data_IF_861544411762
#
_entry.id   IF_861544411762
#
_cell.length_a   1.000
_cell.length_b   1.000
_cell.length_c   1.000
_cell.angle_alpha   90.00
_cell.angle_beta   90.00
_cell.angle_gamma   90.00
#
_symmetry.space_group_name_H-M   'P 1'
#
loop_
_entity.id
_entity.type
_entity.pdbx_description
1 polymer ?
#
# COMPACT_ATOMS: atom_id res chain seq x y z
N UNK A 1 14.67 16.57 16.39
CA UNK A 1 14.11 15.38 16.03
C UNK A 1 12.48 15.75 16.09
N UNK A 2 11.73 15.48 14.74
CA UNK A 2 10.80 15.43 14.63
C UNK A 2 10.35 14.45 14.41
N UNK A 3 9.96 13.49 15.64
CA UNK A 3 9.74 11.77 15.93
C UNK A 3 8.28 12.40 16.12
N UNK A 4 7.50 11.13 15.27
CA UNK A 4 5.43 10.77 15.79
C UNK A 4 5.26 11.02 17.21
N UNK A 5 5.79 11.91 17.94
CA UNK A 5 6.30 11.65 19.08
C UNK A 5 7.34 10.73 19.63
N UNK A 6 7.80 10.84 20.86
CA UNK A 6 9.02 10.59 21.96
C UNK A 6 8.14 9.09 22.19
N UNK A 7 6.90 8.72 22.26
CA UNK A 7 6.38 8.11 22.45
C UNK A 7 6.11 6.88 21.01
N UNK A 8 6.23 7.49 19.99
CA UNK A 8 5.97 6.21 19.09
C UNK A 8 7.77 6.12 18.65
N UNK A 9 8.81 6.64 18.72
CA UNK A 9 9.97 5.52 19.12
C UNK A 9 10.07 4.63 19.81
N UNK A 10 9.53 5.00 21.04
CA UNK A 10 9.80 4.17 22.34
C UNK A 10 8.73 2.72 21.98
N UNK A 11 7.44 3.06 21.84
CA UNK A 11 6.64 1.50 21.34
C UNK A 11 7.41 0.86 19.95
N UNK A 12 7.83 1.63 19.35
CA UNK A 12 8.29 1.09 17.60
C UNK A 12 9.38 0.13 18.27
N UNK A 13 9.97 0.95 19.49
CA UNK A 13 11.72 -0.09 19.93
C UNK A 13 11.31 -1.22 20.85
N UNK A 14 10.25 -1.08 21.46
CA UNK A 14 9.61 -1.96 22.58
C UNK A 14 9.37 -3.13 22.36
N UNK A 15 8.69 -3.45 20.76
CA UNK A 15 8.48 -4.30 20.59
C UNK A 15 8.92 -5.48 19.61
N UNK A 16 7.58 -6.60 19.45
CA UNK A 16 8.11 -7.80 18.35
C UNK A 16 7.94 -7.19 17.09
N UNK A 17 7.81 -5.99 16.52
CA UNK A 17 7.69 -5.24 15.68
C UNK A 17 8.51 -4.04 15.30
N UNK A 18 8.38 -3.41 13.44
CA UNK A 18 9.49 -3.05 13.06
C UNK A 18 8.17 -2.20 12.50
N UNK A 19 8.22 -0.75 12.66
CA UNK A 19 7.40 0.01 11.65
C UNK A 19 7.67 1.33 11.14
N UNK A 20 7.48 1.72 9.77
CA UNK A 20 7.71 3.12 9.40
C UNK A 20 6.79 3.65 8.95
N UNK A 21 6.78 4.69 9.22
CA UNK A 21 5.16 5.73 8.18
C UNK A 21 5.44 6.90 7.72
N UNK A 22 4.77 7.56 6.62
CA UNK A 22 4.90 8.86 6.03
C UNK A 22 3.67 9.65 6.07
N UNK A 23 3.20 10.62 6.09
CA UNK A 23 2.25 11.29 5.80
C UNK A 23 2.62 12.60 4.58
N UNK A 24 1.78 13.14 3.28
CA UNK A 24 2.20 13.80 2.43
C UNK A 24 1.11 14.76 2.54
N UNK A 25 1.43 16.16 2.62
CA UNK A 25 0.43 17.08 2.36
C UNK A 25 0.03 17.57 0.18
N UNK A 26 -0.93 17.10 -0.09
CA UNK A 26 -0.89 17.52 -1.06
C UNK A 26 -1.29 19.19 -1.66
N UNK A 27 -1.52 19.43 -0.62
CA UNK A 27 -1.97 20.96 -1.00
C UNK A 27 -0.19 22.00 -0.85
N UNK A 28 0.52 21.06 -0.17
CA UNK A 28 2.01 22.43 0.02
C UNK A 28 3.32 21.61 -0.25
N UNK A 29 2.79 20.31 -0.63
CA UNK A 29 4.00 18.95 -0.91
C UNK A 29 4.82 18.45 -0.34
N UNK A 30 4.34 18.95 0.99
CA UNK A 30 5.31 18.96 2.53
C UNK A 30 5.18 17.27 2.53
N UNK A 31 6.03 16.83 3.34
CA UNK A 31 6.27 15.52 3.84
C UNK A 31 6.38 15.26 5.27
N UNK A 32 6.10 14.44 6.18
CA UNK A 32 6.46 13.87 7.35
C UNK A 32 6.55 12.62 7.37
N UNK A 33 7.64 12.00 7.90
CA UNK A 33 7.74 10.60 8.26
C UNK A 33 8.66 10.16 9.46
N UNK A 34 8.38 8.84 10.17
CA UNK A 34 8.55 8.88 11.45
C UNK A 34 8.74 7.26 11.39
N UNK A 35 9.72 6.30 12.42
CA UNK A 35 10.17 5.31 12.27
C UNK A 35 11.15 4.44 11.82
N UNK A 36 11.08 2.79 11.37
CA UNK A 36 11.78 2.67 10.29
C UNK A 36 12.23 3.60 9.14
N UNK A 37 12.97 3.83 8.66
CA UNK A 37 13.26 4.86 6.98
C UNK A 37 13.65 3.18 6.01
N UNK A 38 13.83 1.87 6.27
CA UNK A 38 14.68 1.31 5.47
C UNK A 38 13.28 0.83 4.81
N UNK A 39 13.06 -0.16 3.57
CA UNK A 39 12.10 -0.59 2.46
C UNK A 39 11.86 -1.52 2.86
N UNK A 40 10.23 -1.65 3.07
CA UNK A 40 9.59 -2.53 3.60
C UNK A 40 8.74 -3.12 2.31
N UNK A 41 8.56 -4.68 2.27
CA UNK A 41 7.93 -5.18 1.04
C UNK A 41 6.46 -4.47 0.97
N UNK A 42 5.59 -4.12 -0.63
CA UNK A 42 5.07 -3.71 -0.75
C UNK A 42 3.83 -4.69 -0.84
N UNK A 43 4.10 -5.94 -0.92
CA UNK A 43 2.62 -7.21 -0.96
C UNK A 43 1.56 -6.28 -2.33
N UNK A 44 -0.32 -5.94 -1.87
CA UNK A 44 -1.57 -5.93 -2.76
C UNK A 44 -1.33 -4.27 -2.68
N UNK A 45 -0.10 -3.31 -1.71
CA UNK A 45 -0.34 -2.03 -2.16
C UNK A 45 0.22 -1.51 -3.50
N UNK A 46 0.88 -2.41 -3.80
CA UNK A 46 1.44 -2.38 -5.40
C UNK A 46 0.65 -2.48 -6.49
N UNK A 47 -0.85 -2.62 -6.75
CA UNK A 47 -1.71 -3.14 -6.86
C UNK A 47 -2.79 -1.63 -7.30
N UNK A 48 -2.64 -0.56 -6.17
CA UNK A 48 -3.09 0.84 -6.93
C UNK A 48 -2.02 1.58 -8.33
N UNK A 49 -0.60 1.19 -8.41
CA UNK A 49 0.15 1.71 -9.30
C UNK A 49 0.17 0.92 -10.44
N UNK A 50 -0.37 -0.44 -10.32
CA UNK A 50 -0.25 -0.98 -11.42
C UNK A 50 -1.89 -0.80 -11.97
N UNK A 51 -3.00 -0.63 -11.68
CA UNK A 51 -4.16 -0.22 -11.99
C UNK A 51 -4.60 0.73 -12.21
N UNK A 52 -3.21 2.39 -11.65
CA UNK A 52 -3.14 3.46 -12.68
C UNK A 52 -2.10 3.30 -13.71
N UNK A 53 -1.85 2.49 -13.83
CA UNK A 53 -0.89 2.10 -14.90
C UNK A 53 -0.90 1.41 -16.59
N UNK A 54 -2.29 0.50 -16.37
CA UNK A 54 -2.81 0.24 -17.03
C UNK A 54 -4.19 0.99 -17.45
N UNK A 55 -4.90 1.68 -16.85
CA UNK A 55 -5.61 2.94 -17.25
C UNK A 55 -4.79 3.83 -17.83
N UNK A 56 -3.64 4.18 -17.33
CA UNK A 56 -3.29 5.37 -18.23
C UNK A 56 -2.97 5.05 -19.63
N UNK A 57 -2.09 3.58 -19.48
CA UNK A 57 -1.82 3.02 -21.31
C UNK A 57 -2.75 3.07 -21.95
N UNK A 58 -4.16 2.45 -21.10
CA UNK A 58 -5.44 2.78 -21.99
C UNK A 58 -6.28 4.02 -22.56
N UNK A 59 -6.14 5.00 -21.71
CA UNK A 59 -6.12 5.96 -21.88
C UNK A 59 -5.74 7.17 -23.26
N UNK A 60 -4.12 6.82 -22.97
CA UNK A 60 -3.36 7.85 -24.01
C UNK A 60 -3.34 6.91 -25.07
N UNK A 61 -3.52 5.66 -25.37
CA UNK A 61 -3.92 5.11 -26.69
C UNK A 61 -5.22 5.40 -27.05
N UNK A 62 -5.97 5.78 -26.56
CA UNK A 62 -7.24 5.73 -27.08
C UNK A 62 -7.94 4.27 -27.29
N UNK A 63 -7.73 3.53 -26.26
CA UNK A 63 -8.21 2.47 -26.21
C UNK A 63 -8.95 1.64 -25.03
N UNK A 64 -10.15 1.75 -25.53
CA UNK A 64 -11.15 1.48 -24.56
C UNK A 64 -10.93 -0.27 -23.75
N UNK A 65 -10.90 -0.13 -22.62
CA UNK A 65 -10.92 -1.01 -21.37
C UNK A 65 -11.94 -2.32 -22.14
N UNK A 66 -11.55 -3.58 -22.26
CA UNK A 66 -12.86 -4.42 -22.28
C UNK A 66 -13.38 -4.92 -21.52
N UNK A 67 -14.49 -5.44 -21.57
CA UNK A 67 -15.34 -6.06 -20.34
C UNK A 67 -14.33 -6.94 -18.91
N UNK A 68 -13.37 -7.53 -19.06
CA UNK A 68 -12.34 -8.49 -18.90
C UNK A 68 -11.33 -7.35 -18.22
N UNK A 69 -10.64 -6.38 -18.88
CA UNK A 69 -10.39 -5.55 -18.01
C UNK A 69 -10.49 -4.92 -17.06
N UNK A 70 -11.59 -4.43 -17.06
CA UNK A 70 -12.79 -3.62 -16.23
C UNK A 70 -13.00 -4.54 -14.99
N UNK A 71 -12.94 -6.02 -15.24
CA UNK A 71 -13.80 -6.75 -14.11
C UNK A 71 -12.34 -7.21 -13.22
N UNK A 72 -10.82 -7.56 -13.79
CA UNK A 72 -9.21 -7.49 -13.77
C UNK A 72 -9.11 -6.19 -12.70
N UNK A 73 -9.52 -5.00 -13.40
CA UNK A 73 -9.09 -4.14 -12.59
C UNK A 73 -10.01 -4.37 -11.18
N UNK A 74 -11.24 -4.32 -11.31
CA UNK A 74 -12.14 -4.61 -9.55
C UNK A 74 -11.50 -5.55 -9.14
N UNK A 75 -11.45 -6.69 -9.42
CA UNK A 75 -11.30 -7.82 -8.16
C UNK A 75 -9.83 -7.26 -7.98
N UNK A 76 -8.64 -7.22 -8.71
CA UNK A 76 -7.00 -6.95 -8.36
C UNK A 76 -7.46 -6.01 -7.16
N UNK A 77 -8.19 -4.47 -7.05
CA UNK A 77 -8.50 -3.94 -5.91
C UNK A 77 -9.10 -3.60 -5.37
N UNK A 78 -9.79 -4.16 -5.56
CA UNK A 78 -11.29 -4.07 -4.86
C UNK A 78 -11.51 -5.32 -3.64
N UNK A 79 -10.66 -6.50 -4.08
CA UNK A 79 -10.71 -7.75 -3.53
C UNK A 79 -9.46 -8.70 -2.97
N UNK A 80 -8.21 -7.24 -4.05
CA UNK A 80 -6.93 -8.04 -3.77
C UNK A 80 -6.70 -8.94 -4.33
N UNK A 81 -7.39 -9.52 -5.49
CA UNK A 81 -7.30 -10.91 -6.25
C UNK A 81 -5.53 -10.86 -7.02
N UNK A 82 -5.32 -11.75 -6.76
CA UNK A 82 -3.46 -11.96 -7.38
C UNK A 82 -3.69 -12.73 -8.73
N UNK A 83 -4.07 -13.48 -9.26
CA UNK A 83 -3.82 -13.75 -10.55
C UNK A 83 -4.17 -12.51 -11.37
N UNK A 84 -5.31 -11.70 -11.89
CA UNK A 84 -5.17 -10.70 -12.19
C UNK A 84 -4.47 -9.82 -11.89
N UNK A 85 -3.61 -9.97 -10.97
CA UNK A 85 -2.36 -8.72 -11.01
C UNK A 85 -1.41 -9.17 -12.14
N UNK A 86 -1.28 -10.28 -11.95
CA UNK A 86 -0.07 -11.04 -13.17
C UNK A 86 -0.25 -10.57 -14.57
N UNK A 87 -1.58 -10.91 -14.93
CA UNK A 87 -2.41 -10.33 -16.01
C UNK A 87 -2.64 -9.33 -16.42
N UNK A 88 -2.82 -8.40 -15.73
CA UNK A 88 -3.53 -6.68 -16.02
C UNK A 88 -1.23 -6.19 -15.87
N UNK A 89 -0.52 -6.80 -15.35
CA UNK A 89 1.30 -6.16 -15.08
C UNK A 89 1.21 -6.62 -16.72
N UNK A 90 1.03 -7.45 -17.23
CA UNK A 90 1.68 -8.17 -18.58
C UNK A 90 1.14 -7.32 -19.76
N UNK A 91 0.31 -6.61 -19.62
CA UNK A 91 -0.44 -5.71 -20.40
C UNK A 91 0.09 -4.28 -20.64
N UNK A 92 1.11 -3.98 -19.32
CA UNK A 92 1.86 -2.56 -19.34
C UNK A 92 3.17 -3.35 -19.98
N UNK A 93 3.75 -4.55 -20.03
CA UNK A 93 4.91 -4.62 -20.69
C UNK A 93 6.00 -5.29 -19.01
N UNK A 94 5.23 -5.46 -18.08
CA UNK A 94 5.51 -6.24 -17.14
C UNK A 94 6.13 -4.92 -16.06
N UNK A 95 7.21 -5.54 -15.05
CA UNK A 95 7.80 -4.81 -14.05
C UNK A 95 8.63 -3.49 -14.73
N UNK A 96 9.05 -3.95 -15.66
CA UNK A 96 9.45 -2.90 -16.77
C UNK A 96 8.32 -1.63 -17.38
N UNK A 97 7.59 -2.29 -17.96
CA UNK A 97 6.59 -1.06 -18.55
C UNK A 97 5.79 -0.39 -17.24
N UNK A 98 5.84 -1.01 -16.01
CA UNK A 98 5.68 -0.18 -14.30
C UNK A 98 6.38 0.88 -14.39
N UNK A 99 8.03 0.48 -14.37
CA UNK A 99 8.91 1.26 -14.11
C UNK A 99 8.86 2.51 -14.79
N UNK A 100 8.65 2.39 -16.07
CA UNK A 100 8.98 3.59 -17.15
C UNK A 100 7.31 4.18 -16.84
N UNK A 101 6.23 3.93 -16.48
CA UNK A 101 5.14 4.67 -15.75
C UNK A 101 5.47 5.41 -14.17
N UNK A 102 6.57 4.82 -13.69
CA UNK A 102 7.05 5.49 -12.23
C UNK A 102 7.95 6.56 -12.68
N UNK A 103 8.54 6.71 -13.98
CA UNK A 103 9.40 7.96 -14.43
C UNK A 103 8.53 8.66 -15.32
N UNK A 104 7.80 8.43 -16.31
CA UNK A 104 6.57 9.10 -16.24
C UNK A 104 6.14 10.13 -15.52
N UNK A 105 5.24 9.53 -14.43
CA UNK A 105 4.65 10.11 -13.26
C UNK A 105 5.57 11.28 -12.15
N UNK A 106 6.94 10.96 -12.58
CA UNK A 106 7.96 12.36 -11.97
C UNK A 106 8.72 11.40 -10.84
N UNK A 107 8.06 10.18 -10.20
CA UNK A 107 8.63 9.21 -9.30
C UNK A 107 9.55 7.90 -9.79
N UNK A 108 11.06 8.65 -10.28
CA UNK A 108 11.51 7.35 -10.92
C UNK A 108 12.27 6.58 -9.61
N UNK A 109 12.55 5.38 -9.26
CA UNK A 109 13.49 4.69 -8.50
C UNK A 109 13.10 4.98 -7.26
N UNK A 110 11.65 5.30 -6.47
CA UNK A 110 10.88 5.37 -5.45
C UNK A 110 11.05 3.88 -4.71
N UNK A 111 10.23 2.94 -6.24
CA UNK A 111 10.31 1.74 -5.63
C UNK A 111 11.25 0.66 -6.02
N UNK A 112 11.55 -0.21 -5.32
CA UNK A 112 12.66 -1.39 -5.24
C UNK A 112 11.53 -2.20 -6.30
N UNK A 113 12.01 -2.71 -7.74
CA UNK A 113 11.12 -3.57 -8.45
C UNK A 113 11.62 -4.70 -8.13
N UNK A 114 11.43 -6.18 -7.96
CA UNK A 114 11.86 -7.39 -7.83
C UNK A 114 12.26 -7.95 -9.14
N UNK A 115 13.31 -8.63 -8.85
CA UNK A 115 13.35 -9.55 -10.05
C UNK A 115 12.31 -10.22 -10.48
N UNK A 116 11.65 -10.33 -12.03
CA UNK A 116 10.78 -11.31 -12.98
C UNK A 116 9.45 -10.71 -11.69
N UNK A 117 8.13 -11.46 -12.66
CA UNK A 117 6.90 -10.61 -12.45
C UNK A 117 6.63 -10.67 -10.69
N UNK A 118 7.55 -11.04 -9.82
CA UNK A 118 7.20 -11.13 -8.35
C UNK A 118 6.90 -9.61 -7.87
N UNK A 119 6.19 -9.20 -8.45
CA UNK A 119 5.55 -8.29 -8.23
C UNK A 119 5.34 -7.62 -6.43
N UNK A 120 4.72 -8.34 -5.71
CA UNK A 120 4.61 -8.30 -4.65
C UNK A 120 5.63 -8.19 -3.80
N UNK A 121 7.07 -8.56 -4.31
CA UNK A 121 8.04 -8.76 -2.96
C UNK A 121 8.74 -7.49 -3.76
N UNK A 122 8.30 -6.34 -4.25
CA UNK A 122 8.90 -5.07 -4.72
C UNK A 122 8.91 -4.17 -3.31
N UNK A 123 9.45 -3.29 -3.14
CA UNK A 123 10.00 -2.90 -1.67
C UNK A 123 10.18 -1.13 -1.94
N UNK A 124 9.56 -0.40 -1.02
CA UNK A 124 9.69 0.96 -0.80
C UNK A 124 9.85 1.24 0.56
N UNK A 125 10.61 2.59 0.57
CA UNK A 125 10.17 3.18 1.78
C UNK A 125 9.06 3.77 2.31
N UNK A 126 8.70 4.01 3.65
CA UNK A 126 7.63 4.82 3.70
C UNK A 126 7.31 6.04 3.20
N UNK A 127 8.13 6.77 2.40
CA UNK A 127 8.18 8.08 2.61
C UNK A 127 8.35 8.21 0.80
N UNK A 128 8.59 6.85 0.22
CA UNK A 128 8.49 6.83 -1.36
C UNK A 128 7.12 6.39 -1.52
N UNK A 129 6.46 5.63 -0.80
CA UNK A 129 5.47 5.02 -1.08
C UNK A 129 4.00 6.24 -1.03
N UNK A 130 4.67 7.29 0.31
CA UNK A 130 3.58 8.22 -0.29
C UNK A 130 3.72 9.47 -1.07
N UNK A 131 4.86 9.16 -1.51
CA UNK A 131 4.97 10.15 -2.91
C UNK A 131 4.42 10.14 -4.50
N UNK A 132 5.06 8.18 -4.22
CA UNK A 132 4.29 7.55 -5.37
C UNK A 132 2.27 7.57 -5.58
N UNK A 133 1.98 7.38 -4.11
CA UNK A 133 0.89 7.48 -4.21
C UNK A 133 -0.15 9.08 -4.02
N UNK A 134 0.83 9.93 -3.56
CA UNK A 134 0.80 11.12 -4.16
C UNK A 134 0.51 11.82 -5.82
N UNK A 135 1.57 11.40 -6.14
CA UNK A 135 1.70 11.57 -7.68
C UNK A 135 0.50 10.50 -8.83
N UNK A 136 -0.09 9.46 -8.03
CA UNK A 136 -1.31 9.00 -8.69
C UNK A 136 -2.62 9.96 -8.53
N UNK A 137 -2.39 11.03 -7.51
CA UNK A 137 -3.63 11.97 -7.45
C UNK A 137 -3.27 13.15 -8.28
N UNK A 138 -2.09 13.69 -7.95
CA UNK A 138 -1.76 15.17 -8.75
C UNK A 138 -1.01 15.29 -9.49
N UNK A 139 -0.17 14.29 -10.66
CA UNK A 139 0.54 13.97 -11.56
C UNK A 139 -0.25 14.47 -12.52
N UNK A 140 0.41 15.60 -13.24
CA UNK A 140 -0.35 16.07 -14.59
C UNK A 140 -0.34 14.81 -15.69
N UNK A 141 0.82 14.05 -15.50
CA UNK A 141 1.06 12.98 -16.59
C UNK A 141 0.12 12.00 -16.62
N UNK A 142 -0.44 11.88 -14.89
CA UNK A 142 -1.45 10.50 -15.09
C UNK A 142 -3.04 11.50 -15.60
N UNK A 143 -3.29 10.64 -16.44
CA UNK A 143 -4.22 10.72 -17.46
C UNK A 143 -6.01 11.42 -16.61
N UNK A 144 -7.08 12.20 -16.27
CA UNK A 144 -7.62 12.36 -15.49
C UNK A 144 -8.94 11.86 -15.22
N UNK A 145 -8.90 10.62 -16.40
CA UNK A 145 -10.16 9.90 -16.53
C UNK A 145 -8.57 8.52 -15.80
N UNK A 146 -7.74 8.06 -15.72
CA UNK A 146 -7.06 6.86 -15.43
C UNK A 146 -7.30 7.48 -13.65
N UNK A 147 -7.14 8.58 -13.13
CA UNK A 147 -7.35 9.17 -11.35
C UNK A 147 -8.59 8.83 -11.21
N UNK A 148 -9.76 9.20 -11.96
CA UNK A 148 -11.05 9.12 -11.73
C UNK A 148 -11.51 7.78 -11.04
N UNK A 149 -11.28 6.56 -12.54
CA UNK A 149 -11.36 5.50 -12.24
C UNK A 149 -10.70 4.80 -11.13
N UNK A 150 -9.29 5.27 -11.20
CA UNK A 150 -8.64 4.83 -10.10
C UNK A 150 -9.41 4.91 -8.73
N UNK A 151 -9.73 5.82 -8.31
CA UNK A 151 -10.32 5.92 -6.81
C UNK A 151 -11.59 5.55 -7.14
N UNK A 152 -12.35 5.34 -8.01
CA UNK A 152 -13.59 4.66 -8.03
C UNK A 152 -13.00 3.01 -7.91
N UNK A 153 -12.37 2.34 -8.23
CA UNK A 153 -11.82 1.43 -7.65
C UNK A 153 -11.33 1.10 -6.35
N UNK A 154 -10.93 2.03 -6.01
CA UNK A 154 -10.51 2.07 -4.36
C UNK A 154 -11.96 2.20 -3.27
N UNK A 155 -12.62 3.25 -4.01
CA UNK A 155 -13.95 3.37 -3.12
C UNK A 155 -14.40 1.83 -2.74
N UNK A 156 -14.47 0.98 -3.78
CA UNK A 156 -14.93 -0.32 -3.99
C UNK A 156 -14.66 -1.62 -3.33
N UNK A 157 -12.94 -0.81 -2.56
CA UNK A 157 -12.62 -1.66 -1.66
C UNK A 157 -13.64 -2.27 -0.42
N UNK A 158 -13.92 -3.65 -0.78
CA UNK A 158 -14.77 -4.16 0.45
C UNK A 158 -14.95 -3.98 1.85
N UNK A 159 -15.41 -3.85 2.45
CA UNK A 159 -14.83 -4.07 4.15
C UNK A 159 -14.05 -4.59 4.98
N UNK A 160 -14.12 -5.80 4.39
CA UNK A 160 -13.13 -7.38 4.21
C UNK A 160 -11.91 -6.73 4.19
N UNK A 161 -11.80 -6.50 3.05
CA UNK A 161 -10.26 -5.71 2.56
C UNK A 161 -9.34 -4.78 3.67
N UNK A 162 -10.70 -3.90 4.12
CA UNK A 162 -10.08 -2.18 4.90
C UNK A 162 -9.97 -2.55 6.11
N UNK A 163 -9.20 -3.64 6.27
CA UNK A 163 -8.09 -4.07 7.60
C UNK A 163 -6.97 -3.33 7.95
N UNK A 164 -7.08 -2.65 9.44
CA UNK A 164 -5.94 -2.35 10.11
C UNK A 164 -5.04 -1.65 9.86
N UNK A 165 -5.69 -0.36 9.24
CA UNK A 165 -4.92 1.04 9.34
C UNK A 165 -6.20 2.09 9.33
N UNK A 166 -7.42 1.64 9.43
CA UNK A 166 -8.31 3.14 9.58
C UNK A 166 -7.92 4.05 10.20
N UNK A 167 -8.04 5.44 9.70
CA UNK A 167 -8.05 6.71 10.18
C UNK A 167 -9.33 6.54 10.88
N UNK A 168 -9.25 6.35 12.07
CA UNK A 168 -10.40 6.05 13.24
C UNK A 168 -11.44 7.42 12.28
N UNK A 169 -12.50 6.56 12.25
CA UNK A 169 -13.85 8.29 11.48
C UNK A 169 -13.53 9.17 13.24
N UNK A 170 -13.27 8.74 14.57
CA UNK A 170 -13.74 9.44 15.85
C UNK A 170 -12.60 10.43 15.58
N UNK A 171 -11.17 10.47 14.69
CA UNK A 171 -10.17 11.43 15.03
C UNK A 171 -10.25 12.42 13.61
N UNK A 172 -10.95 11.84 12.67
CA UNK A 172 -11.29 12.87 11.35
C UNK A 172 -12.64 12.53 10.86
N UNK A 173 -13.52 13.20 12.00
CA UNK A 173 -15.19 13.03 11.37
C UNK A 173 -15.48 13.34 9.96
N UNK A 174 -16.50 12.94 9.51
CA UNK A 174 -16.61 12.76 8.30
C UNK A 174 -15.34 12.85 6.96
N UNK A 175 -14.15 12.67 7.12
CA UNK A 175 -13.26 12.69 6.64
C UNK A 175 -13.52 11.06 5.26
N UNK A 176 -13.50 11.55 4.10
CA UNK A 176 -13.34 10.39 3.82
C UNK A 176 -12.10 9.31 3.38
N UNK A 177 -12.06 8.03 3.62
CA UNK A 177 -10.58 7.57 3.04
C UNK A 177 -10.78 6.34 2.67
N UNK A 178 -9.84 6.55 1.51
CA UNK A 178 -9.91 5.40 0.90
C UNK A 178 -8.47 4.57 0.29
N UNK A 179 -8.63 2.88 1.08
CA UNK A 179 -7.56 2.38 1.16
C UNK A 179 -7.01 1.15 0.39
N UNK A 180 -5.64 1.15 0.42
CA UNK A 180 -5.47 -0.07 -0.05
C UNK A 180 -4.29 -0.61 0.99
N UNK A 181 -4.67 -1.95 1.12
CA UNK A 181 -3.75 -2.69 2.73
C UNK A 181 -3.45 -3.80 1.36
N UNK A 182 -1.69 -3.96 2.42
CA UNK A 182 -1.48 -5.86 2.11
C UNK A 182 -0.75 -6.13 2.90
N UNK A 183 -0.72 -7.33 3.21
CA UNK A 183 -0.51 -8.53 3.72
C UNK A 183 0.44 -9.47 3.27
N UNK A 184 1.29 -10.23 4.19
CA UNK A 184 2.28 -11.64 4.19
C UNK A 184 2.40 -11.77 5.33
N UNK A 185 2.32 -13.98 5.26
CA UNK A 185 2.87 -13.99 6.44
C UNK A 185 3.70 -15.28 5.75
N UNK A 186 4.83 -15.06 6.36
CA UNK A 186 5.78 -15.78 6.59
C UNK A 186 5.84 -17.22 7.70
N UNK A 187 5.35 -18.52 7.16
CA UNK A 187 5.34 -19.60 7.79
C UNK A 187 7.03 -20.25 8.22
N UNK A 188 7.72 -20.55 9.12
CA UNK A 188 8.95 -20.91 9.41
C UNK A 188 8.54 -22.33 8.39
N UNK A 189 10.22 -22.77 7.65
CA UNK A 189 10.05 -23.88 7.35
C UNK A 189 11.59 -24.54 7.99
N UNK A 190 10.94 -25.32 8.63
CA UNK A 190 12.40 -26.81 8.47
C UNK A 190 11.55 -27.80 7.76
N UNK A 191 11.24 -27.91 6.58
CA UNK A 191 10.65 -29.13 5.47
C UNK A 191 9.63 -29.44 5.79
N UNK A 192 8.55 -28.59 5.83
CA UNK A 192 7.19 -28.46 6.04
C UNK A 192 6.68 -27.63 4.18
N UNK A 193 6.04 -28.23 3.60
CA UNK A 193 5.50 -27.18 2.30
C UNK A 193 5.12 -25.88 2.83
N UNK A 194 5.37 -25.20 1.94
CA UNK A 194 5.36 -23.70 2.89
C UNK A 194 4.10 -23.04 2.02
N UNK A 195 2.64 -23.78 1.36
CA UNK A 195 1.37 -22.97 0.77
C UNK A 195 0.17 -23.61 1.47
N UNK A 196 0.22 -24.29 2.64
CA UNK A 196 -0.70 -24.71 3.02
C UNK A 196 -1.41 -23.98 4.11
N UNK A 197 -2.28 -23.04 4.15
CA UNK A 197 -2.87 -21.91 5.18
C UNK A 197 -2.96 -21.33 5.39
N UNK A 198 -3.21 -20.05 4.19
CA UNK A 198 -4.20 -19.09 4.75
C UNK A 198 -5.85 -19.85 4.19
N UNK A 199 -6.66 -19.68 5.25
CA UNK A 199 -7.89 -20.28 5.36
C UNK A 199 -8.62 -20.15 3.75
N UNK A 200 -8.67 -20.94 3.14
CA UNK A 200 -9.56 -21.13 1.57
C UNK A 200 -10.93 -20.84 1.67
N UNK A 201 -11.61 -21.39 3.20
CA UNK A 201 -13.28 -21.11 3.01
C UNK A 201 -14.24 -20.47 2.68
N UNK A 202 -13.43 -19.27 2.53
CA UNK A 202 -14.01 -17.82 1.86
C UNK A 202 -13.73 -17.51 0.88
N UNK A 203 -12.91 -18.16 0.20
CA UNK A 203 -12.98 -17.98 -1.52
C UNK A 203 -12.95 -18.95 -2.14
N UNK A 204 -13.31 -20.50 -2.00
CA UNK A 204 -14.37 -21.46 -2.84
C UNK A 204 -15.70 -21.31 -3.11
N UNK A 205 -16.59 -20.54 -3.11
CA UNK A 205 -17.48 -19.82 -3.24
C UNK A 205 -17.37 -19.01 -4.61
N UNK A 206 -16.52 -18.77 -4.75
CA UNK A 206 -15.77 -17.32 -5.68
C UNK A 206 -15.07 -18.18 -6.91
N UNK A 207 -14.45 -19.07 -6.42
CA UNK A 207 -13.24 -19.87 -7.11
C UNK A 207 -14.51 -20.56 -8.45
N UNK A 208 -15.79 -20.55 -8.64
CA UNK A 208 -16.75 -21.51 -9.39
C UNK A 208 -17.28 -20.40 -10.26
N UNK A 209 -16.83 -18.91 -10.08
CA UNK A 209 -17.21 -18.03 -11.43
C UNK A 209 -16.32 -17.52 -11.89
N UNK A 210 -14.53 -18.04 -11.66
CA UNK A 210 -13.53 -17.48 -12.50
C UNK A 210 -12.88 -18.41 -13.20
N UNK A 211 -13.23 -20.24 -13.20
CA UNK A 211 -12.78 -21.28 -13.61
C UNK A 211 -13.12 -21.32 -15.24
N UNK A 212 -14.04 -20.46 -15.52
CA UNK A 212 -15.04 -20.47 -16.71
C UNK A 212 -14.27 -19.52 -18.02
N UNK A 213 -13.29 -19.05 -17.67
CA UNK A 213 -12.98 -17.70 -17.96
C UNK A 213 -11.23 -17.31 -18.47
N UNK A 214 -10.33 -18.62 -17.89
CA UNK A 214 -9.03 -18.58 -17.97
C UNK A 214 -8.06 -19.83 -17.72
N UNK A 215 -7.77 -20.40 -18.98
CA UNK A 215 -6.81 -21.22 -18.88
C UNK A 215 -5.35 -20.46 -18.66
N UNK A 216 -5.08 -19.73 -17.39
CA UNK A 216 -3.75 -19.24 -16.89
C UNK A 216 -2.69 -20.65 -16.62
N UNK A 217 -1.63 -20.75 -16.74
CA UNK A 217 -0.85 -21.72 -16.30
C UNK A 217 -0.52 -21.53 -14.86
N UNK A 218 -0.48 -22.23 -14.04
CA UNK A 218 -0.52 -22.55 -12.43
C UNK A 218 0.73 -22.34 -11.74
N UNK A 219 1.84 -22.17 -12.82
CA UNK A 219 3.22 -22.28 -12.25
C UNK A 219 4.07 -21.36 -11.75
N UNK A 220 3.31 -20.19 -11.11
CA UNK A 220 3.95 -18.78 -10.61
C UNK A 220 3.68 -19.25 -9.28
N UNK A 221 5.06 -20.21 -8.46
CA UNK A 221 5.01 -20.05 -6.98
C UNK A 221 5.73 -18.42 -6.50
N UNK A 222 4.87 -18.24 -5.94
CA UNK A 222 4.54 -16.92 -4.92
C UNK A 222 6.24 -16.55 -3.55
N UNK A 223 7.17 -16.62 -4.55
CA UNK A 223 8.15 -16.81 -3.32
C UNK A 223 8.39 -15.26 -2.95
N UNK A 224 7.49 -14.63 -1.70
CA UNK A 224 7.74 -12.98 -1.95
C UNK A 224 9.21 -12.59 -0.63
N UNK A 225 9.41 -11.55 -1.27
CA UNK A 225 11.05 -11.04 -0.59
C UNK A 225 11.40 -10.90 0.74
N UNK A 226 12.86 -10.96 0.73
CA UNK A 226 13.22 -10.70 1.86
C UNK A 226 13.41 -9.09 2.59
N UNK A 227 13.12 -9.84 3.88
CA UNK A 227 12.81 -8.73 5.42
C UNK A 227 13.68 -8.54 6.19
N UNK A 228 14.02 -7.65 6.95
CA UNK A 228 14.88 -7.19 8.19
C UNK A 228 14.20 -8.11 9.39
N UNK A 229 12.80 -9.15 9.69
CA UNK A 229 12.41 -9.69 10.92
C UNK A 229 12.49 -10.91 10.35
N UNK A 230 12.99 -11.28 8.97
CA UNK A 230 13.21 -12.50 8.37
C UNK A 230 14.52 -12.95 8.94
N UNK A 231 14.73 -12.05 8.65
CA UNK A 231 16.67 -12.36 9.46
C UNK A 231 16.89 -12.50 10.71
N UNK A 232 16.17 -12.31 11.34
CA UNK A 232 15.78 -12.52 13.05
C UNK A 232 15.02 -13.82 13.61
N UNK A 233 14.15 -14.43 12.47
CA UNK A 233 12.96 -15.26 13.14
C UNK A 233 14.10 -16.47 13.32
N UNK A 234 13.29 -17.01 14.51
CA UNK A 234 13.97 -18.70 15.82
C UNK A 234 12.95 -18.84 15.48
N UNK A 235 13.47 -20.77 15.97
CA UNK A 235 11.92 -21.46 16.20
C UNK A 235 11.19 -21.20 17.35
N UNK A 236 11.22 -20.37 17.96
CA UNK A 236 10.72 -19.74 18.82
C UNK A 236 9.47 -18.35 18.74
N UNK A 237 9.99 -17.86 17.39
CA UNK A 237 9.39 -16.33 16.69
C UNK A 237 9.13 -16.96 15.62
N UNK A 238 7.81 -17.53 15.13
CA UNK A 238 7.78 -18.26 13.94
C UNK A 238 6.90 -17.79 12.81
N UNK A 239 6.35 -16.51 13.40
CA UNK A 239 5.57 -16.10 12.39
C UNK A 239 5.96 -14.61 12.29
N UNK A 240 6.35 -14.17 10.71
CA UNK A 240 6.31 -12.66 10.57
C UNK A 240 5.43 -12.22 9.84
N UNK A 241 4.63 -11.29 10.02
CA UNK A 241 3.87 -10.36 9.69
C UNK A 241 3.68 -9.56 9.09
N UNK A 242 3.28 -9.31 7.84
CA UNK A 242 3.88 -7.98 7.05
C UNK A 242 2.58 -7.29 6.84
N UNK A 243 2.71 -5.83 7.43
CA UNK A 243 1.14 -5.02 7.23
C UNK A 243 1.90 -3.88 6.64
N UNK A 244 0.88 -3.73 5.26
CA UNK A 244 1.37 -1.96 4.35
C UNK A 244 0.00 -1.11 4.03
N UNK A 245 0.00 0.06 4.14
CA UNK A 245 -1.61 0.10 4.08
C UNK A 245 -1.14 1.73 3.32
N UNK A 246 -1.73 2.20 2.39
CA UNK A 246 -1.81 3.09 1.69
C UNK A 246 -3.01 3.99 2.01
N UNK A 247 -3.23 4.90 2.34
CA UNK A 247 -4.41 5.77 2.43
C UNK A 247 -4.66 7.39 1.58
N UNK A 248 -5.60 7.31 0.96
CA UNK A 248 -6.23 8.99 0.62
C UNK A 248 -6.81 9.45 1.45
N UNK A 249 -6.78 10.71 2.03
CA UNK A 249 -7.77 10.86 2.66
C UNK A 249 -8.12 12.70 2.24
N UNK A 250 -9.86 12.66 2.55
CA UNK A 250 -10.44 13.63 1.49
C UNK A 250 -11.03 14.36 2.70
N UNK A 251 -10.99 15.43 3.04
CA UNK A 251 -11.62 16.46 3.54
C UNK A 251 -13.02 16.71 3.21
N UNK A 252 -13.97 16.97 4.33
CA UNK A 252 -15.53 16.84 3.78
C UNK A 252 -15.46 18.05 3.03
N UNK A 253 -14.92 19.25 3.21
CA UNK A 253 -14.57 20.58 2.21
C UNK A 253 -13.75 20.48 0.97
N UNK A 254 -13.21 19.68 0.40
CA UNK A 254 -12.51 19.37 -0.85
C UNK A 254 -13.34 18.22 -2.07
N UNK A 255 -14.80 18.11 -1.36
CA UNK A 255 -15.30 17.17 -2.50
C UNK A 255 -14.88 15.73 -2.41
N UNK A 256 -14.03 15.45 -3.78
CA UNK A 256 -13.63 13.74 -3.92
C UNK A 256 -12.66 13.60 -3.88
N UNK A 257 -11.48 14.96 -3.90
CA UNK A 257 -10.35 15.28 -3.96
C UNK A 257 -9.36 14.86 -2.45
N UNK A 258 -8.61 14.24 -2.53
CA UNK A 258 -7.62 14.03 -1.77
C UNK A 258 -6.65 14.84 -0.96
N UNK A 259 -6.89 15.46 0.02
CA UNK A 259 -5.83 16.42 0.81
C UNK A 259 -4.56 15.49 1.21
N UNK A 260 -4.46 14.83 1.77
CA UNK A 260 -3.61 14.00 2.51
C UNK A 260 -2.99 12.53 2.01
N UNK A 261 -2.19 12.13 1.84
CA UNK A 261 -1.63 10.30 1.64
C UNK A 261 -0.73 10.05 2.53
N UNK A 262 -1.09 8.81 3.08
CA UNK A 262 -0.60 8.12 4.42
C UNK A 262 -0.19 6.88 3.71
N UNK A 263 0.98 6.45 4.37
CA UNK A 263 1.84 5.57 4.07
C UNK A 263 2.11 4.85 6.10
N UNK A 264 1.75 3.72 5.81
CA UNK A 264 1.91 3.05 7.26
C UNK A 264 2.73 1.64 6.44
N UNK A 265 3.80 1.05 7.27
CA UNK A 265 4.31 0.23 6.56
C UNK A 265 5.22 -0.79 8.15
N UNK A 266 4.89 -1.84 7.97
CA UNK A 266 5.03 -2.72 9.63
C UNK A 266 5.61 -4.06 8.72
N UNK A 267 6.62 -4.78 9.87
CA UNK A 267 6.55 -5.93 9.88
C UNK A 267 6.55 -5.90 11.63
N UNK A 268 6.26 -7.44 11.81
CA UNK A 268 5.91 -7.97 13.34
C UNK A 268 5.58 -9.50 13.50
N UNK A 269 5.71 -9.70 14.86
CA UNK A 269 5.86 -11.05 14.72
C UNK A 269 4.30 -11.91 15.95
N UNK A 270 3.43 -10.47 15.39
CA UNK A 270 2.13 -10.26 16.42
C UNK A 270 1.43 -11.14 15.55
N UNK A 271 0.49 -11.78 16.22
CA UNK A 271 -0.96 -12.63 15.68
C UNK A 271 -1.71 -11.19 14.46
N UNK A 272 -2.58 -11.94 13.87
CA UNK A 272 -3.37 -10.95 12.65
C UNK A 272 -4.05 -9.83 13.33
N UNK A 273 -4.45 -9.92 14.65
CA UNK A 273 -5.34 -9.41 15.47
C UNK A 273 -4.48 -8.02 16.38
N UNK A 274 -2.98 -8.60 16.66
CA UNK A 274 -2.14 -7.70 17.20
C UNK A 274 -1.43 -6.84 16.25
N UNK A 275 -1.48 -7.11 15.17
CA UNK A 275 -0.84 -6.20 14.07
C UNK A 275 -1.50 -5.50 13.84
N UNK A 276 -3.43 -5.67 13.05
CA UNK A 276 -3.83 -5.11 13.16
C UNK A 276 -4.13 -3.56 13.83
N UNK A 277 -4.10 -3.78 15.79
CA UNK A 277 -4.55 -3.23 16.75
C UNK A 277 -3.01 -1.93 16.73
N UNK A 278 -1.99 -2.70 16.28
CA UNK A 278 -0.60 -1.53 16.20
C UNK A 278 -0.82 -0.91 15.00
N UNK A 279 -1.23 -1.24 13.58
CA UNK A 279 -1.58 -0.01 12.54
C UNK A 279 -3.42 0.68 12.49
N UNK A 280 -3.74 0.12 13.23
CA UNK A 280 -5.06 1.08 14.19
C UNK A 280 -4.66 2.24 14.72
N UNK A 281 -3.91 1.92 16.21
CA UNK A 281 -3.29 2.29 17.02
C UNK A 281 -2.02 3.60 16.09
N UNK A 282 -1.52 3.70 15.08
CA UNK A 282 -0.63 4.47 14.56
C UNK A 282 -1.58 5.63 13.66
N UNK A 283 -2.52 4.51 12.76
CA UNK A 283 -3.32 5.51 12.37
C UNK A 283 -4.17 6.38 13.20
N UNK A 284 -4.79 6.63 14.62
CA UNK A 284 -5.18 7.76 15.35
C UNK A 284 -3.85 8.54 15.83
N UNK A 285 -2.90 7.87 15.51
CA UNK A 285 -1.93 9.11 16.08
C UNK A 285 -1.59 10.02 14.56
N UNK A 286 -1.34 9.51 13.51
CA UNK A 286 -1.51 10.34 12.43
C UNK A 286 -2.54 11.13 12.34
N UNK A 287 -3.93 10.70 11.96
CA UNK A 287 -4.93 11.80 12.67
C UNK A 287 -4.69 12.62 13.11
N UNK A 288 -4.55 11.96 14.54
CA UNK A 288 -4.65 13.67 15.34
C UNK A 288 -3.26 14.42 15.20
N UNK A 289 -2.65 13.93 14.54
CA UNK A 289 -1.51 15.01 14.02
C UNK A 289 -1.91 15.97 12.83
N UNK A 290 -2.73 15.01 12.10
CA UNK A 290 -3.51 16.11 11.08
C UNK A 290 -4.39 17.04 11.46
N UNK A 291 -4.99 16.96 12.24
CA UNK A 291 -6.30 17.60 13.31
C UNK A 291 -5.50 18.96 13.59
N UNK A 292 -3.88 18.78 14.25
CA UNK A 292 -3.40 20.02 14.65
C UNK A 292 -3.03 20.27 13.45
N UNK A 293 -2.34 20.23 12.66
CA UNK A 293 -2.33 20.58 11.28
C UNK A 293 -3.29 21.74 10.71
N UNK A 294 -4.66 20.72 10.88
CA UNK A 294 -5.50 21.65 10.08
C UNK A 294 -5.97 22.93 11.15
N UNK A 295 -5.91 22.52 12.18
CA UNK A 295 -6.07 23.59 13.35
C UNK A 295 -4.97 24.98 13.48
N UNK A 296 -3.61 25.19 12.03
CA UNK A 296 -2.65 25.76 12.00
C UNK A 296 -2.19 25.75 13.61
N UNK A 297 -1.98 24.95 14.43
CA UNK A 297 -1.36 24.78 15.73
C UNK A 297 -0.39 24.16 15.49
N UNK A 298 -0.06 23.48 14.40
CA UNK A 298 1.30 22.94 13.72
C UNK A 298 1.84 23.93 13.35
N UNK A 299 3.60 24.73 13.83
CA UNK A 299 3.74 25.14 13.26
C UNK A 299 4.96 24.69 12.26
N UNK A 300 5.52 25.57 11.14
CA UNK A 300 6.16 24.52 10.20
C UNK A 300 7.13 24.11 10.53
N UNK A 301 7.66 23.23 10.47
CA UNK A 301 8.95 22.06 11.08
C UNK A 301 9.80 22.61 11.16
N UNK A 302 10.70 23.40 12.19
CA UNK A 302 12.19 23.85 11.79
C UNK A 302 12.66 22.60 10.94
N UNK A 303 13.76 23.70 9.94
CA UNK A 303 14.06 23.02 8.93
C UNK A 303 15.08 21.35 9.12
N UNK A 304 15.05 20.92 10.26
CA UNK A 304 15.78 19.62 10.72
C UNK A 304 14.78 18.35 10.85
N UNK A 305 13.34 19.04 10.87
CA UNK A 305 12.53 18.12 10.35
C UNK A 305 11.67 17.42 9.48
N UNK A 306 12.25 18.63 8.25
CA UNK A 306 11.97 18.42 6.88
C UNK A 306 13.34 18.09 6.34
N UNK A 307 14.44 17.08 6.97
CA UNK A 307 15.58 16.80 6.74
C UNK A 307 16.08 15.43 7.33
N UNK A 308 15.32 14.30 7.07
CA UNK A 308 16.24 12.95 6.56
C UNK A 308 15.45 12.34 5.16
N UNK A 309 15.10 13.42 4.19
CA UNK A 309 14.76 12.52 3.31
C UNK A 309 15.75 12.99 1.98
N UNK A 310 17.31 13.35 2.10
CA UNK A 310 17.90 12.91 0.97
C UNK A 310 19.46 12.48 1.96
N UNK A 311 19.80 11.44 2.18
CA UNK A 311 20.85 10.58 2.18
C UNK A 311 20.88 8.88 2.35
#
# INVERSE_FOLDING_TARGET
MCTLSPDFERQVLANDAIVGAAVYDLRTGSIWSGGHTGPFALHSVIKPPIAWAVLSDAYEAGRPLTKVHRDSLFYMVALSFNPDVSTLLSMIGGLQGLNDFYQRWGVPELIELSHRSRWGASRAQPVHLARLFAALAMSETVPSLAREHGFDLLRAVVDGHRWGATIPEQSLPGWESLIKTGNFTLPESAGGDPVAKIDPHDYLDRHTLLSDLYDVPTNARDDEGDTPLKQLASRDRVLVRMNSAAIWLTAPSQGSQPRYVIAIMQESFYTWVGSRKLQDFIGAILADAIVLREAGQWSDPPSHCIKRALS
#
